data_IF_451787606341
#
_entry.id   IF_451787606341
#
_cell.length_a   1.000
_cell.length_b   1.000
_cell.length_c   1.000
_cell.angle_alpha   90.00
_cell.angle_beta   90.00
_cell.angle_gamma   90.00
#
_symmetry.space_group_name_H-M   'P 1'
#
loop_
_entity.id
_entity.type
_entity.pdbx_description
1 polymer ?
#
# COMPACT_ATOMS: atom_id res chain seq x y z
N UNK A 1 -3.95 19.48 9.64
CA UNK A 1 -2.93 19.13 8.60
C UNK A 1 -3.03 17.78 8.46
N UNK A 2 -2.50 17.12 7.19
CA UNK A 2 -1.92 16.13 6.68
C UNK A 2 -0.63 15.64 7.15
N UNK A 3 -0.60 14.70 7.95
CA UNK A 3 0.91 14.46 8.59
C UNK A 3 1.14 12.94 8.23
N UNK A 4 2.62 13.15 8.39
CA UNK A 4 3.64 11.98 7.92
C UNK A 4 3.25 10.81 8.37
N UNK A 5 2.30 9.62 7.69
CA UNK A 5 2.30 8.52 8.66
C UNK A 5 2.87 7.18 8.64
N UNK A 6 4.16 7.63 8.16
CA UNK A 6 5.45 6.51 7.74
C UNK A 6 5.82 5.37 9.31
N UNK A 7 5.44 5.71 10.36
CA UNK A 7 5.31 4.98 12.04
C UNK A 7 4.17 4.32 11.45
N UNK A 8 3.16 4.58 11.19
CA UNK A 8 1.85 3.21 11.50
C UNK A 8 1.92 2.40 10.15
N UNK A 9 2.37 2.89 8.94
CA UNK A 9 2.59 2.23 7.24
C UNK A 9 3.82 1.32 7.84
N UNK A 10 4.97 1.35 8.17
CA UNK A 10 6.12 1.13 8.54
C UNK A 10 5.38 -0.15 9.56
N UNK A 11 5.00 -0.26 10.51
CA UNK A 11 4.66 -1.01 11.53
C UNK A 11 3.33 -2.25 10.64
N UNK A 12 2.84 -1.75 9.95
CA UNK A 12 1.87 -2.60 9.07
C UNK A 12 2.49 -3.17 8.04
N UNK A 13 3.27 -2.83 7.08
CA UNK A 13 4.18 -3.87 6.42
C UNK A 13 5.26 -4.45 6.93
N UNK A 14 5.52 -4.28 8.13
CA UNK A 14 6.56 -5.32 9.27
C UNK A 14 5.53 -6.36 9.54
N UNK A 15 4.65 -6.42 9.51
CA UNK A 15 3.34 -7.22 9.76
C UNK A 15 3.19 -8.19 8.53
N UNK A 16 2.88 -7.41 7.54
CA UNK A 16 2.75 -7.88 5.98
C UNK A 16 2.98 -8.97 5.42
N UNK A 17 5.26 -8.69 5.92
CA UNK A 17 6.25 -9.20 5.53
C UNK A 17 6.01 -10.60 6.36
N UNK A 18 6.04 -10.40 8.01
CA UNK A 18 5.83 -11.75 9.02
C UNK A 18 4.67 -12.46 8.11
N UNK A 19 3.82 -11.85 7.87
CA UNK A 19 2.15 -12.63 7.20
C UNK A 19 3.06 -13.55 5.95
N UNK A 20 4.20 -12.87 4.98
CA UNK A 20 4.58 -13.83 3.71
C UNK A 20 5.58 -14.95 4.13
N UNK A 21 6.37 -14.61 5.33
CA UNK A 21 7.31 -15.54 5.53
C UNK A 21 6.24 -17.02 5.62
N UNK A 22 5.07 -16.79 6.57
CA UNK A 22 4.29 -17.67 7.66
C UNK A 22 3.21 -18.48 5.93
N UNK A 23 2.85 -17.39 5.18
CA UNK A 23 2.14 -17.89 3.56
C UNK A 23 2.95 -17.88 2.16
N UNK A 24 4.20 -18.64 1.66
CA UNK A 24 4.70 -18.26 0.52
C UNK A 24 3.48 -18.37 -0.59
N UNK A 25 2.71 -19.00 -0.46
CA UNK A 25 1.41 -19.02 -1.63
C UNK A 25 0.66 -17.15 -1.54
N UNK A 26 0.21 -16.65 -0.54
CA UNK A 26 -0.07 -15.52 -0.51
C UNK A 26 0.98 -14.43 -0.83
N UNK A 27 2.14 -14.56 -0.57
CA UNK A 27 3.43 -14.03 -1.04
C UNK A 27 3.68 -14.17 -2.17
N UNK A 28 3.69 -15.53 -3.27
CA UNK A 28 4.02 -15.38 -4.49
C UNK A 28 3.05 -14.97 -5.09
N UNK A 29 1.28 -14.81 -4.97
CA UNK A 29 0.33 -14.29 -5.38
C UNK A 29 0.28 -12.31 -5.42
N UNK A 30 0.57 -12.23 -4.46
CA UNK A 30 0.94 -10.76 -3.73
C UNK A 30 2.04 -10.27 -4.73
N UNK A 31 2.84 -10.61 -4.91
CA UNK A 31 4.10 -10.07 -6.13
C UNK A 31 3.40 -10.38 -7.20
N UNK A 32 2.71 -11.44 -7.58
CA UNK A 32 2.26 -11.32 -9.15
C UNK A 32 1.28 -10.28 -9.42
N UNK A 33 0.35 -9.67 -8.51
CA UNK A 33 -0.66 -8.51 -8.56
C UNK A 33 0.44 -7.25 -8.54
N UNK A 34 1.18 -7.07 -7.75
CA UNK A 34 2.30 -6.03 -8.13
C UNK A 34 3.23 -5.91 -9.16
N UNK A 35 3.40 -7.04 -9.67
CA UNK A 35 3.94 -7.11 -10.95
C UNK A 35 3.08 -6.60 -12.30
N UNK A 36 1.73 -6.68 -12.33
CA UNK A 36 1.04 -6.62 -12.85
C UNK A 36 0.64 -4.81 -13.00
N UNK A 37 1.17 -4.45 -11.52
CA UNK A 37 0.61 -2.89 -11.07
C UNK A 37 2.16 -2.00 -12.03
N UNK A 38 2.85 -2.82 -11.76
CA UNK A 38 4.32 -2.02 -12.69
C UNK A 38 4.27 -2.35 -13.94
N UNK A 39 3.98 -3.08 -14.96
CA UNK A 39 3.75 -3.07 -16.01
C UNK A 39 2.73 -2.37 -16.46
N UNK A 40 1.40 -2.10 -15.68
CA UNK A 40 0.69 -1.04 -16.18
C UNK A 40 0.88 0.55 -15.80
N UNK A 41 2.30 0.60 -15.32
CA UNK A 41 2.30 1.61 -14.77
C UNK A 41 1.69 2.58 -14.06
N UNK A 42 0.68 1.23 -13.12
CA UNK A 42 0.07 1.93 -12.25
C UNK A 42 0.94 2.42 -10.70
N UNK A 43 1.77 1.50 -10.61
CA UNK A 43 2.46 1.96 -9.57
C UNK A 43 4.42 2.10 -10.03
N UNK A 44 5.13 2.53 -9.20
CA UNK A 44 6.77 3.16 -9.64
C UNK A 44 7.36 2.53 -8.60
N UNK A 45 8.86 2.23 -8.86
CA UNK A 45 10.15 2.06 -7.98
C UNK A 45 10.42 3.28 -7.61
N UNK A 46 10.36 3.66 -5.86
CA UNK A 46 10.58 4.78 -5.50
C UNK A 46 12.47 5.05 -5.65
N UNK A 47 12.97 5.48 -6.56
CA UNK A 47 14.36 5.57 -6.75
C UNK A 47 14.91 6.23 -5.94
N UNK A 48 14.53 7.09 -4.47
CA UNK A 48 15.50 8.08 -3.94
C UNK A 48 15.31 7.84 -2.54
N UNK A 49 16.17 7.59 -2.23
CA UNK A 49 16.50 7.93 -0.34
C UNK A 49 15.98 9.14 0.21
N UNK A 50 16.59 10.35 -0.65
CA UNK A 50 15.44 11.69 -0.38
C UNK A 50 14.28 11.82 -0.02
N UNK A 51 13.33 11.09 -1.04
CA UNK A 51 11.70 11.38 -0.75
C UNK A 51 11.39 11.17 0.61
N UNK A 52 11.99 10.53 2.06
CA UNK A 52 11.66 10.01 2.81
C UNK A 52 11.35 11.58 3.50
N UNK A 53 11.21 12.88 3.04
CA UNK A 53 10.75 13.89 3.51
C UNK A 53 9.35 14.10 4.62
N UNK A 54 9.76 14.88 5.22
CA UNK A 54 8.39 14.88 6.80
C UNK A 54 7.09 15.10 5.63
N UNK A 55 7.33 15.51 4.54
CA UNK A 55 6.22 16.06 3.43
C UNK A 55 5.47 14.81 3.08
N UNK A 56 5.65 13.59 3.08
CA UNK A 56 5.63 12.39 2.30
C UNK A 56 4.16 11.61 3.10
N UNK A 57 3.31 11.10 2.36
CA UNK A 57 2.44 10.22 2.54
C UNK A 57 2.54 8.70 2.02
N UNK A 58 2.34 7.77 3.54
CA UNK A 58 2.93 6.21 3.04
C UNK A 58 1.11 5.85 2.76
N UNK A 59 0.77 5.21 1.60
CA UNK A 59 -0.34 4.21 1.71
C UNK A 59 -0.11 2.92 2.20
N UNK A 60 -0.44 2.16 3.63
CA UNK A 60 -0.39 0.93 3.81
C UNK A 60 -0.90 0.17 3.11
N UNK A 61 -0.74 -0.99 2.65
CA UNK A 61 -1.40 -1.83 1.97
C UNK A 61 -1.42 -3.49 2.22
N UNK A 62 -2.60 -3.92 2.11
CA UNK A 62 -2.93 -5.59 2.63
C UNK A 62 -3.68 -6.04 1.51
N UNK A 63 -3.79 -7.79 1.70
CA UNK A 63 -4.37 -8.67 0.75
C UNK A 63 -5.75 -8.70 1.34
N UNK A 64 -6.36 -8.87 0.31
CA UNK A 64 -7.86 -9.45 0.21
C UNK A 64 -8.02 -10.65 -0.32
N UNK A 65 -8.28 -11.41 -0.13
CA UNK A 65 -8.75 -13.11 -0.91
C UNK A 65 -10.21 -13.31 -0.77
N UNK A 66 -10.63 -13.44 -1.79
CA UNK A 66 -12.11 -13.66 -2.32
C UNK A 66 -12.26 -15.74 -2.55
N UNK A 67 -12.83 -16.28 -1.82
CA UNK A 67 -13.00 -17.93 -1.95
C UNK A 67 -14.32 -18.12 -2.91
N UNK A 68 -14.81 -16.66 -3.60
CA UNK A 68 -15.88 -16.82 -4.46
C UNK A 68 -16.32 -17.16 -5.73
N UNK A 69 -14.67 -17.15 -6.51
CA UNK A 69 -14.21 -17.68 -7.40
C UNK A 69 -13.51 -18.91 -7.79
N UNK A 70 -13.80 -19.49 -8.89
CA UNK A 70 -13.01 -21.02 -9.19
C UNK A 70 -11.41 -20.97 -8.77
N UNK A 71 -11.04 -19.77 -9.02
CA UNK A 71 -9.43 -19.34 -8.38
C UNK A 71 -9.70 -18.12 -7.37
N UNK A 72 -9.24 -18.37 -5.96
CA UNK A 72 -8.86 -17.54 -4.81
C UNK A 72 -8.18 -16.04 -6.38
N UNK A 73 -8.85 -14.94 -6.30
CA UNK A 73 -8.61 -13.60 -6.61
C UNK A 73 -8.05 -13.30 -5.73
N UNK A 74 -6.46 -12.82 -5.45
CA UNK A 74 -6.23 -12.05 -4.70
C UNK A 74 -6.29 -10.56 -4.64
N UNK A 75 -6.76 -9.51 -4.11
CA UNK A 75 -6.60 -8.19 -4.35
C UNK A 75 -5.90 -7.72 -3.00
N UNK A 76 -5.16 -6.40 -4.16
CA UNK A 76 -4.12 -5.55 -3.04
C UNK A 76 -5.00 -4.12 -2.44
N UNK A 77 -5.45 -3.97 -1.59
CA UNK A 77 -5.99 -2.62 -1.06
C UNK A 77 -5.51 -1.54 -0.58
N UNK A 78 -5.00 -0.96 -0.82
CA UNK A 78 -4.55 0.77 -0.42
C UNK A 78 -5.09 1.52 1.01
N UNK A 79 -4.85 1.71 1.82
CA UNK A 79 -5.64 2.23 2.78
C UNK A 79 -5.31 3.28 2.90
N UNK A 80 -6.33 4.74 2.26
CA UNK A 80 -6.25 6.04 2.45
C UNK A 80 -6.38 7.03 3.50
N UNK A 81 -7.29 6.07 4.78
CA UNK A 81 -7.86 6.42 5.76
C UNK A 81 -6.46 5.95 6.90
N UNK A 82 -5.23 5.53 6.86
CA UNK A 82 -4.53 5.11 7.49
C UNK A 82 -3.62 6.62 7.88
N UNK A 83 -3.58 7.10 9.24
CA UNK A 83 -2.81 8.26 9.78
C UNK A 83 -2.80 8.27 11.20
N UNK A 84 -1.90 8.80 11.85
CA UNK A 84 -1.67 8.73 12.92
C UNK A 84 -2.88 9.73 13.82
N UNK A 85 -3.39 9.39 15.15
CA UNK A 85 -4.00 10.06 16.10
C UNK A 85 -3.37 11.78 15.99
N UNK A 86 -5.01 12.25 15.89
CA UNK A 86 -5.23 13.72 15.41
C UNK A 86 -4.96 14.22 14.44
N UNK A 87 -4.14 13.53 13.47
CA UNK A 87 -3.87 14.10 12.22
C UNK A 87 -4.99 13.67 11.27
N UNK A 88 -5.04 14.79 10.23
CA UNK A 88 -6.08 14.38 9.08
C UNK A 88 -5.11 13.07 7.93
N UNK A 89 -6.29 11.50 7.61
CA UNK A 89 -5.81 11.32 6.90
C UNK A 89 -5.78 11.34 5.48
N UNK A 90 -4.79 10.73 4.30
CA UNK A 90 -5.20 11.42 2.76
C UNK A 90 -6.58 11.13 2.33
N UNK A 91 -7.42 10.43 2.42
CA UNK A 91 -9.04 10.63 2.31
C UNK A 91 -9.83 11.73 3.03
N UNK A 92 -9.17 12.22 4.15
CA UNK A 92 -9.71 13.57 4.32
C UNK A 92 -9.50 14.70 3.89
N UNK A 93 -8.06 15.17 2.96
CA UNK A 93 -7.54 15.73 1.98
C UNK A 93 -7.95 15.71 0.73
N UNK A 94 -8.16 14.32 -0.06
CA UNK A 94 -9.26 14.36 -1.11
C UNK A 94 -10.09 14.70 -1.53
N UNK A 95 -10.62 15.09 -0.96
CA UNK A 95 -12.30 15.50 -1.12
C UNK A 95 -12.59 15.88 -2.24
N UNK A 96 -12.34 15.94 -3.33
CA UNK A 96 -12.83 16.00 -4.53
C UNK A 96 -11.92 15.57 -6.24
N UNK A 97 -12.46 14.97 -6.98
CA UNK A 97 -12.34 14.09 -7.81
C UNK A 97 -10.67 13.80 -8.69
N UNK A 98 -10.91 12.52 -9.23
CA UNK A 98 -10.08 11.82 -9.96
C UNK A 98 -8.74 11.16 -9.54
N UNK A 99 -8.65 9.94 -9.62
CA UNK A 99 -7.60 9.20 -8.81
C UNK A 99 -6.31 9.53 -9.24
N UNK A 100 -5.53 9.53 -9.10
CA UNK A 100 -3.43 9.42 -9.10
C UNK A 100 -3.17 9.31 -7.65
N UNK A 101 -2.73 8.42 -7.47
CA UNK A 101 -1.84 7.75 -5.93
C UNK A 101 -0.75 6.91 -6.35
N UNK A 102 0.23 8.06 -6.03
CA UNK A 102 1.40 6.95 -6.02
C UNK A 102 1.46 6.24 -4.99
N UNK A 103 1.68 5.06 -5.34
CA UNK A 103 1.55 3.78 -3.81
C UNK A 103 3.29 4.04 -4.53
N UNK A 104 3.98 4.00 -3.28
CA UNK A 104 5.36 4.11 -2.76
C UNK A 104 5.35 2.48 -2.76
N UNK A 105 6.07 1.62 -3.18
CA UNK A 105 6.53 0.27 -2.61
C UNK A 105 7.90 0.18 -2.82
N UNK A 106 8.62 -0.37 -1.30
CA UNK A 106 9.31 -1.14 -1.13
C UNK A 106 9.21 -2.77 -0.81
N UNK A 107 9.57 -3.30 -1.91
CA UNK A 107 9.39 -4.63 -2.16
C UNK A 107 11.24 -5.35 -1.77
#
# INVERSE_FOLDING_TARGET
>A
MLGNNRKVALRRFKGLVERFKRDPLLFKEYREVFGGYLEEGIVEWCMTEGLADESSFYLPHYAVVREDKVSSILRIVFNGAAHEEGKYSLNNCLKFGNICTLIHLNL
#
